data_IF_232871965321
#
_entry.id   IF_232871965321
#
_cell.length_a   1.000
_cell.length_b   1.000
_cell.length_c   1.000
_cell.angle_alpha   90.00
_cell.angle_beta   90.00
_cell.angle_gamma   90.00
#
_symmetry.space_group_name_H-M   'P 1'
#
loop_
_entity.id
_entity.type
_entity.pdbx_description
1 polymer ?
#
# COMPACT_ATOMS: atom_id res chain seq x y z
N UNK A 1 -8.28 -13.40 -5.30
CA UNK A 1 -8.47 -12.72 -6.21
C UNK A 1 -7.29 -11.71 -7.01
N UNK A 2 -6.36 -11.66 -5.89
CA UNK A 2 -4.87 -11.25 -5.94
C UNK A 2 -4.39 -12.51 -6.88
N UNK A 3 -3.04 -12.65 -7.88
CA UNK A 3 -1.83 -13.03 -8.28
C UNK A 3 -0.80 -13.47 -7.29
N UNK A 4 -1.42 -14.68 -7.01
CA UNK A 4 -0.54 -14.79 -5.67
C UNK A 4 0.29 -16.57 -5.86
N UNK A 5 1.11 -16.37 -5.43
CA UNK A 5 1.83 -15.57 -4.31
C UNK A 5 2.91 -14.89 -5.34
N UNK A 6 3.02 -13.82 -4.84
CA UNK A 6 4.07 -12.23 -5.85
C UNK A 6 5.33 -12.91 -5.62
N UNK A 7 6.45 -12.50 -7.35
CA UNK A 7 7.52 -12.81 -6.68
C UNK A 7 8.25 -12.09 -6.08
N UNK A 8 9.40 -12.78 -5.83
CA UNK A 8 10.78 -12.61 -4.86
C UNK A 8 11.40 -12.24 -5.73
N UNK A 9 12.09 -11.23 -6.24
CA UNK A 9 13.64 -10.82 -6.90
C UNK A 9 14.29 -10.45 -6.70
N UNK A 10 15.60 -10.93 -6.85
CA UNK A 10 16.81 -10.17 -6.76
C UNK A 10 17.48 -8.98 -7.26
N UNK A 11 17.84 -7.88 -7.14
CA UNK A 11 17.93 -6.77 -7.86
C UNK A 11 19.93 -6.27 -7.83
N UNK A 12 20.43 -7.11 -9.02
CA UNK A 12 21.88 -7.84 -8.85
C UNK A 12 22.77 -6.28 -9.22
N UNK A 13 22.22 -5.56 -10.10
CA UNK A 13 22.61 -4.83 -11.11
C UNK A 13 22.64 -3.78 -10.28
N UNK A 14 21.41 -2.92 -9.29
CA UNK A 14 21.04 -2.12 -8.57
C UNK A 14 21.86 -2.53 -7.05
N UNK A 15 21.95 -3.76 -6.51
CA UNK A 15 23.68 -4.45 -5.36
C UNK A 15 24.42 -3.65 -5.86
N UNK A 16 25.27 -3.93 -7.49
CA UNK A 16 26.52 -3.62 -7.71
C UNK A 16 26.69 -2.55 -7.82
N UNK A 17 25.73 -1.48 -8.60
CA UNK A 17 25.90 -0.11 -8.84
C UNK A 17 25.79 0.75 -7.47
N UNK A 18 25.16 0.04 -6.27
CA UNK A 18 25.23 1.00 -5.07
C UNK A 18 26.74 0.54 -4.09
N UNK A 19 27.34 -0.36 -4.17
CA UNK A 19 28.02 -1.50 -3.30
C UNK A 19 27.65 -1.77 -2.09
N UNK A 20 26.62 -2.10 -1.95
CA UNK A 20 25.54 -1.92 -0.57
C UNK A 20 24.99 -2.86 -0.37
N UNK A 21 24.12 -3.10 0.14
CA UNK A 21 23.38 -4.34 0.95
C UNK A 21 22.97 -5.55 -0.29
N UNK A 22 22.66 -6.74 -0.38
CA UNK A 22 22.09 -7.56 -1.07
C UNK A 22 20.71 -6.85 -1.51
N UNK A 23 19.88 -6.55 -2.63
CA UNK A 23 18.97 -6.26 -2.36
C UNK A 23 17.97 -7.15 -3.41
N UNK A 24 17.16 -7.04 -2.91
CA UNK A 24 15.97 -7.70 -3.17
C UNK A 24 14.36 -6.96 -3.35
N UNK A 25 13.44 -7.52 -4.01
CA UNK A 25 12.37 -6.95 -4.01
C UNK A 25 10.88 -7.97 -4.26
N UNK A 26 10.07 -7.61 -3.39
CA UNK A 26 8.71 -8.39 -3.23
C UNK A 26 7.98 -7.77 -4.53
N UNK A 27 7.32 -8.00 -5.17
CA UNK A 27 6.21 -7.89 -6.16
C UNK A 27 4.84 -7.73 -5.97
N UNK A 28 4.81 -6.99 -5.17
CA UNK A 28 3.44 -6.51 -5.24
C UNK A 28 2.23 -5.77 -5.90
N UNK A 29 3.25 -4.97 -6.67
CA UNK A 29 2.97 -4.57 -7.70
C UNK A 29 2.41 -5.22 -9.05
N UNK A 30 2.60 -6.67 -8.76
CA UNK A 30 2.11 -7.93 -9.52
C UNK A 30 0.80 -8.56 -8.95
N UNK A 31 0.40 -7.87 -8.41
CA UNK A 31 -0.82 -8.56 -7.34
C UNK A 31 -2.14 -8.72 -8.80
N UNK A 32 -2.09 -8.29 -9.84
CA UNK A 32 -3.09 -8.67 -10.80
C UNK A 32 -4.14 -7.43 -10.68
N UNK A 33 -4.76 -7.31 -10.17
CA UNK A 33 -6.45 -6.68 -9.92
C UNK A 33 -5.97 -5.30 -10.27
N UNK A 34 -6.61 -5.09 -11.32
CA UNK A 34 -6.73 -3.47 -12.10
C UNK A 34 -4.93 -2.58 -12.26
N UNK A 35 -3.77 -3.21 -12.81
CA UNK A 35 -2.47 -3.32 -12.43
C UNK A 35 -2.09 -3.50 -10.92
N UNK A 36 -2.89 -4.07 -10.19
CA UNK A 36 -2.05 -4.49 -9.11
C UNK A 36 -1.76 -3.48 -8.43
N UNK A 37 -0.93 -4.36 -7.22
CA UNK A 37 -0.36 -3.04 -6.01
C UNK A 37 -0.71 -3.64 -4.32
N UNK A 38 -0.61 -3.29 -3.66
CA UNK A 38 -0.90 -4.17 -2.62
C UNK A 38 -2.31 -4.17 -1.88
N UNK A 39 -3.18 -3.30 -2.42
CA UNK A 39 -4.46 -3.14 -1.96
C UNK A 39 -5.33 -4.45 -2.11
N UNK A 40 -5.08 -5.33 -3.41
CA UNK A 40 -5.28 -6.47 -3.69
C UNK A 40 -5.73 -7.62 -2.45
N UNK A 41 -4.06 -7.36 -1.63
CA UNK A 41 -3.94 -8.26 -0.59
C UNK A 41 -5.33 -8.08 0.37
N UNK A 42 -5.04 -6.72 0.73
CA UNK A 42 -6.14 -6.66 2.43
C UNK A 42 -7.64 -6.65 1.34
N UNK A 43 -8.35 -6.09 0.11
CA UNK A 43 -9.38 -6.64 -0.37
C UNK A 43 -9.73 -8.09 -0.58
N UNK A 44 -8.92 -8.68 -0.44
CA UNK A 44 -9.28 -10.36 -0.84
C UNK A 44 -10.24 -10.54 0.53
N UNK A 45 -9.51 -10.28 1.71
CA UNK A 45 -10.26 -10.29 3.11
C UNK A 45 -11.78 -9.05 3.04
N UNK A 46 -11.45 -7.89 2.71
CA UNK A 46 -12.71 -6.78 2.70
C UNK A 46 -13.75 -7.80 2.11
N UNK A 47 -13.70 -7.85 0.99
CA UNK A 47 -14.95 -8.48 -0.19
C UNK A 47 -15.63 -9.73 0.43
N UNK A 48 -14.64 -10.51 1.15
CA UNK A 48 -14.60 -11.69 1.53
C UNK A 48 -16.08 -11.21 2.65
N UNK A 49 -16.14 -10.49 3.53
CA UNK A 49 -16.28 -10.10 4.74
C UNK A 49 -17.83 -8.95 4.06
N UNK A 50 -17.90 -8.26 3.13
CA UNK A 50 -18.29 -7.52 2.60
C UNK A 50 -19.71 -8.45 1.88
N UNK A 51 -19.29 -9.89 1.02
CA UNK A 51 -19.67 -10.41 0.25
C UNK A 51 -21.20 -11.46 1.69
N UNK A 52 -20.04 -11.51 2.86
CA UNK A 52 -20.94 -12.45 3.90
C UNK A 52 -21.68 -11.40 4.52
N UNK A 53 -21.56 -10.21 4.59
CA UNK A 53 -22.79 -9.04 5.05
C UNK A 53 -23.65 -8.99 3.97
N UNK A 54 -23.78 -9.71 2.76
CA UNK A 54 -24.54 -9.73 1.53
C UNK A 54 -24.57 -8.11 1.12
N UNK A 55 -23.47 -7.42 1.42
CA UNK A 55 -23.58 -6.13 0.55
C UNK A 55 -23.29 -6.22 -1.16
N UNK A 56 -24.15 -5.29 -1.30
CA UNK A 56 -24.53 -5.49 -3.17
C UNK A 56 -23.85 -3.83 -3.41
N UNK A 57 -22.51 -3.21 -2.92
CA UNK A 57 -22.06 -1.59 -3.17
C UNK A 57 -21.21 -1.53 -2.08
N UNK A 58 -19.89 -1.33 -3.03
CA UNK A 58 -18.80 -1.04 -2.33
C UNK A 58 -18.39 0.35 -2.16
N UNK A 59 -18.29 0.79 -1.10
CA UNK A 59 -18.29 2.80 -0.81
C UNK A 59 -16.57 2.87 -0.29
N UNK A 60 -15.94 3.83 -1.39
CA UNK A 60 -14.42 4.10 -0.10
C UNK A 60 -14.58 5.40 -0.73
N UNK A 61 -13.23 5.94 -0.29
CA UNK A 61 -12.70 7.06 -0.67
C UNK A 61 -10.85 7.20 -0.73
N UNK A 62 -10.58 8.49 -1.81
CA UNK A 62 -9.00 8.26 -2.12
C UNK A 62 -9.57 10.00 -2.49
N UNK A 63 -8.12 10.12 -3.03
CA UNK A 63 -7.60 11.80 -4.08
C UNK A 63 -7.58 10.52 -5.73
N UNK A 64 -8.24 11.70 -6.03
CA UNK A 64 -8.51 11.36 -8.02
C UNK A 64 -7.08 10.41 -8.57
N UNK A 65 -5.78 10.00 -7.70
CA UNK A 65 -5.22 9.28 -8.06
C UNK A 65 -4.65 8.51 -7.12
N UNK A 66 -5.93 7.90 -6.38
CA UNK A 66 -5.92 6.73 -5.61
C UNK A 66 -5.93 5.31 -6.05
N UNK A 67 -4.43 5.10 -5.59
CA UNK A 67 -4.71 3.61 -5.61
C UNK A 67 -5.43 2.78 -5.22
N UNK A 68 -5.75 2.58 -4.35
CA UNK A 68 -6.91 2.20 -3.31
C UNK A 68 -8.19 2.70 -4.03
N UNK A 69 -8.72 3.58 -4.63
CA UNK A 69 -10.03 3.38 -5.62
C UNK A 69 -10.58 2.75 -6.25
N UNK A 70 -9.16 2.67 -7.33
CA UNK A 70 -8.72 2.13 -8.28
C UNK A 70 -9.28 0.63 -8.18
N UNK A 71 -8.39 0.36 -6.52
CA UNK A 71 -8.16 -1.28 -6.84
C UNK A 71 -9.80 -1.87 -5.96
N UNK A 72 -10.47 -0.97 -5.21
CA UNK A 72 -11.62 -0.79 -4.59
C UNK A 72 -12.60 -1.08 -5.77
N UNK A 73 -12.59 -0.29 -6.94
CA UNK A 73 -13.45 -0.12 -7.76
C UNK A 73 -13.06 -1.31 -9.21
N UNK A 74 -11.97 -2.51 -9.13
CA UNK A 74 -12.01 -3.31 -9.72
C UNK A 74 -12.30 -4.79 -9.18
N UNK A 75 -12.10 -5.03 -7.41
CA UNK A 75 -12.69 -5.76 -6.71
C UNK A 75 -14.01 -5.68 -6.56
N UNK A 76 -14.48 -4.65 -6.45
CA UNK A 76 -16.46 -4.63 -6.93
C UNK A 76 -16.82 -4.90 -8.15
N UNK A 77 -16.24 -4.34 -9.31
CA UNK A 77 -16.12 -4.89 -10.44
C UNK A 77 -16.59 -6.50 -10.65
N UNK A 78 -14.84 -7.42 -10.16
CA UNK A 78 -15.15 -8.27 -10.25
C UNK A 78 -16.26 -9.87 -9.71
N UNK A 79 -16.71 -8.80 -8.65
CA UNK A 79 -17.62 -9.78 -7.58
C UNK A 79 -19.19 -9.18 -8.16
N UNK A 80 -19.15 -8.29 -9.29
CA UNK A 80 -20.40 -7.80 -9.14
C UNK A 80 -20.95 -7.33 -7.93
N UNK A 81 -20.57 -5.97 -7.47
CA UNK A 81 -21.05 -5.73 -6.61
C UNK A 81 -21.04 -4.05 -7.77
N UNK A 82 -21.90 -3.17 -7.08
CA UNK A 82 -22.21 -1.80 -6.96
C UNK A 82 -20.41 -0.88 -6.85
N UNK A 83 -19.96 0.45 -7.13
CA UNK A 83 -18.59 0.73 -6.54
C UNK A 83 -19.27 2.17 -6.36
N UNK A 84 -19.09 3.00 -5.38
CA UNK A 84 -19.01 4.16 -5.45
C UNK A 84 -17.64 5.24 -4.45
N UNK A 85 -17.19 5.79 -5.43
CA UNK A 85 -15.62 6.48 -5.03
C UNK A 85 -16.00 7.71 -4.52
N UNK A 86 -15.73 7.70 -3.54
CA UNK A 86 -15.73 9.74 -2.72
C UNK A 86 -14.47 9.89 -2.66
N UNK A 87 -14.54 10.58 -4.20
CA UNK A 87 -12.79 11.39 -4.30
C UNK A 87 -12.70 12.87 -3.58
N UNK A 88 -11.23 13.38 -2.95
CA UNK A 88 -11.32 14.55 -2.68
C UNK A 88 -11.17 15.72 -3.26
N UNK A 89 -11.74 16.89 -3.06
CA UNK A 89 -11.58 18.03 -3.73
C UNK A 89 -12.90 18.05 -5.04
N UNK A 90 -12.43 18.58 -6.51
CA UNK A 90 -13.53 18.65 -7.69
C UNK A 90 -12.80 17.91 -8.46
N UNK A 91 -13.36 17.78 -9.79
CA UNK A 91 -12.86 16.81 -10.94
C UNK A 91 -11.47 17.94 -11.37
N UNK A 92 -10.65 17.20 -11.66
CA UNK A 92 -9.29 17.40 -12.34
C UNK A 92 -10.22 17.84 -13.81
N UNK A 93 -9.50 18.55 -14.62
CA UNK A 93 -10.23 18.83 -15.97
C UNK A 93 -9.35 17.81 -16.78
N UNK A 94 -8.43 16.78 -16.66
CA UNK A 94 -7.87 16.00 -17.25
C UNK A 94 -8.05 14.39 -16.32
N UNK A 95 -8.66 13.56 -17.56
CA UNK A 95 -8.52 12.56 -16.97
C UNK A 95 -7.85 11.31 -16.95
N UNK A 96 -7.22 10.79 -16.47
CA UNK A 96 -5.50 9.73 -16.74
C UNK A 96 -5.77 9.33 -15.22
N UNK A 97 -4.60 8.28 -15.59
CA UNK A 97 -3.86 7.17 -14.42
C UNK A 97 -5.00 6.55 -13.82
N UNK A 98 -5.12 6.42 -12.71
CA UNK A 98 -5.91 5.81 -11.57
C UNK A 98 -7.48 6.25 -11.83
N UNK A 99 -7.73 7.94 -12.30
CA UNK A 99 -9.00 8.55 -12.38
C UNK A 99 -9.70 7.84 -13.80
N UNK A 100 -8.80 7.71 -14.63
CA UNK A 100 -9.63 7.01 -16.06
C UNK A 100 -9.47 5.73 -15.91
N UNK A 101 -8.44 4.82 -14.81
CA UNK A 101 -9.24 3.34 -14.22
C UNK A 101 -10.44 3.31 -13.75
N UNK A 102 -10.57 4.07 -12.58
CA UNK A 102 -11.97 4.24 -12.10
C UNK A 102 -13.56 4.18 -13.13
N UNK A 103 -13.18 4.91 -13.76
CA UNK A 103 -14.26 4.86 -14.68
C UNK A 103 -14.55 3.87 -15.84
N UNK A 104 -13.72 3.35 -16.22
CA UNK A 104 -13.28 2.46 -17.03
C UNK A 104 -14.14 0.94 -16.55
N UNK A 105 -13.85 0.92 -14.88
CA UNK A 105 -14.10 -0.18 -14.09
C UNK A 105 -15.37 0.37 -13.98
N UNK A 106 -16.24 1.24 -14.19
CA UNK A 106 -17.36 1.68 -14.33
C UNK A 106 -17.90 2.04 -12.92
N UNK A 107 -17.43 2.66 -11.87
CA UNK A 107 -17.34 3.54 -10.81
C UNK A 107 -17.91 4.82 -10.94
N UNK A 108 -18.89 4.84 -9.98
CA UNK A 108 -19.42 6.26 -9.89
C UNK A 108 -18.60 6.77 -8.71
N UNK A 109 -18.37 8.48 -9.63
CA UNK A 109 -17.23 9.04 -8.90
C UNK A 109 -18.13 10.29 -8.07
N UNK A 110 -18.02 10.58 -6.32
CA UNK A 110 -18.55 11.22 -5.77
C UNK A 110 -17.29 12.46 -5.72
N UNK A 111 -17.42 13.46 -5.78
CA UNK A 111 -16.92 14.45 -5.47
C UNK A 111 -17.09 15.11 -4.04
N UNK A 112 -16.15 14.73 -3.52
CA UNK A 112 -16.42 15.44 -1.98
C UNK A 112 -16.45 17.09 -1.65
N UNK A 113 -15.95 17.95 -2.92
CA UNK A 113 -15.47 19.42 -2.52
C UNK A 113 -14.63 19.52 -1.36
N UNK A 114 -15.03 20.68 -0.30
CA UNK A 114 -14.18 20.38 0.76
C UNK A 114 -14.89 19.58 1.95
N UNK A 115 -15.60 18.60 1.84
CA UNK A 115 -16.30 18.06 3.05
C UNK A 115 -15.39 16.81 3.64
N UNK A 116 -15.09 16.69 4.69
CA UNK A 116 -13.98 15.62 4.75
C UNK A 116 -14.30 14.07 4.32
N UNK A 117 -13.70 13.12 3.65
CA UNK A 117 -13.84 12.20 3.33
C UNK A 117 -14.33 11.49 4.19
N UNK A 118 -14.79 11.15 5.45
CA UNK A 118 -15.07 10.32 6.33
C UNK A 118 -16.39 10.42 6.22
N UNK A 119 -16.72 12.01 6.62
CA UNK A 119 -17.96 12.31 6.65
C UNK A 119 -18.82 12.40 5.29
N UNK A 120 -18.02 12.28 3.67
CA UNK A 120 -18.46 12.68 2.60
C UNK A 120 -19.28 10.58 2.29
N UNK A 121 -17.75 9.91 2.47
CA UNK A 121 -18.27 8.46 2.68
C UNK A 121 -19.31 8.29 3.38
N UNK A 122 -19.61 8.60 4.89
CA UNK A 122 -21.02 8.27 5.55
C UNK A 122 -22.24 8.59 5.15
N UNK A 123 -22.61 10.36 4.55
CA UNK A 123 -23.56 10.20 3.87
C UNK A 123 -23.55 9.74 2.43
N UNK A 124 -22.80 9.04 1.56
CA UNK A 124 -23.24 8.12 0.30
C UNK A 124 -23.73 7.23 1.26
N UNK A 125 -22.90 6.55 2.26
CA UNK A 125 -23.22 5.19 2.28
C UNK A 125 -24.89 5.39 3.04
N UNK A 126 -25.68 6.77 4.08
CA UNK A 126 -26.59 6.87 3.92
C UNK A 126 -27.55 6.64 3.26
N UNK A 127 -27.19 7.29 2.13
CA UNK A 127 -28.24 7.86 0.99
C UNK A 127 -28.49 6.40 0.47
N UNK A 128 -27.33 5.67 -0.01
CA UNK A 128 -27.41 4.19 -0.42
C UNK A 128 -28.56 3.40 0.42
N UNK A 129 -28.61 3.11 1.99
CA UNK A 129 -29.27 2.95 2.67
C UNK A 129 -30.90 3.28 2.91
N UNK A 130 -30.89 4.25 2.73
CA UNK A 130 -32.44 5.13 2.34
C UNK A 130 -32.58 4.84 1.09
N UNK A 131 -32.14 4.06 -0.14
CA UNK A 131 -32.02 3.78 -1.05
C UNK A 131 -32.79 2.11 -1.29
N UNK A 132 -32.52 1.33 0.08
CA UNK A 132 -32.77 -0.05 0.16
C UNK A 132 -31.44 -0.70 -0.38
N UNK A 133 -30.65 -0.09 -0.59
CA UNK A 133 -28.62 -1.13 -1.03
C UNK A 133 -28.30 -1.34 0.02
N UNK A 134 -27.39 -2.20 0.39
CA UNK A 134 -26.62 -2.70 0.86
C UNK A 134 -25.20 -2.22 0.89
N UNK A 135 -24.77 -1.13 1.18
CA UNK A 135 -23.43 -0.23 0.91
C UNK A 135 -22.26 -1.09 1.96
N UNK A 136 -21.44 -1.50 2.01
CA UNK A 136 -19.49 -1.80 2.34
C UNK A 136 -19.02 -0.49 2.50
N UNK A 137 -18.71 -0.07 3.62
CA UNK A 137 -17.74 0.91 4.09
C UNK A 137 -16.15 0.33 3.89
N UNK A 138 -15.66 0.37 3.06
CA UNK A 138 -13.95 0.14 2.52
C UNK A 138 -13.29 1.57 3.62
N UNK A 139 -12.44 1.77 4.47
CA UNK A 139 -11.92 2.38 4.81
C UNK A 139 -10.91 3.40 4.05
N UNK A 140 -10.45 4.22 4.11
CA UNK A 140 -9.14 4.95 3.13
C UNK A 140 -7.99 4.01 3.58
N UNK A 141 -7.45 2.95 2.36
CA UNK A 141 -6.47 2.48 2.03
C UNK A 141 -7.02 0.89 2.47
N UNK A 142 -7.98 0.54 3.00
CA UNK A 142 -8.55 -0.47 3.25
C UNK A 142 -7.57 -1.08 4.83
N UNK A 143 -7.44 -0.39 5.70
CA UNK A 143 -6.46 0.01 6.74
C UNK A 143 -7.54 -0.14 8.20
N UNK A 144 -8.07 -1.30 8.16
CA UNK A 144 -8.58 -2.19 9.58
C UNK A 144 -8.09 -3.48 9.77
N UNK A 145 -8.76 -3.76 10.66
CA UNK A 145 -8.25 -4.95 11.25
C UNK A 145 -8.18 -6.37 10.05
N UNK A 146 -9.39 -6.36 9.43
CA UNK A 146 -9.76 -7.60 8.26
C UNK A 146 -8.66 -7.45 7.51
N UNK A 147 -8.42 -6.25 6.90
CA UNK A 147 -7.68 -5.81 5.22
C UNK A 147 -6.13 -5.79 5.91
N UNK A 148 -5.90 -5.48 6.99
CA UNK A 148 -4.72 -5.71 7.55
C UNK A 148 -4.39 -6.94 8.18
N UNK A 149 -5.15 -8.03 8.05
CA UNK A 149 -5.15 -9.53 8.06
C UNK A 149 -4.51 -10.34 6.49
N UNK A 150 -5.08 -9.53 5.43
CA UNK A 150 -3.84 -10.20 4.37
C UNK A 150 -2.44 -9.33 3.99
N UNK A 151 -1.84 -8.72 4.84
CA UNK A 151 -0.64 -8.68 5.31
C UNK A 151 0.21 -9.61 6.15
N UNK A 152 -0.50 -10.06 7.28
CA UNK A 152 -0.23 -11.10 7.87
C UNK A 152 -0.54 -12.34 7.04
N UNK A 153 -1.39 -12.92 6.02
CA UNK A 153 -0.97 -13.79 5.70
C UNK A 153 0.01 -13.51 4.35
N UNK A 154 0.40 -12.45 3.56
CA UNK A 154 1.75 -12.14 3.09
C UNK A 154 3.04 -12.27 4.07
N UNK A 155 3.10 -11.99 5.12
CA UNK A 155 4.47 -12.17 5.70
C UNK A 155 4.66 -13.92 6.12
N UNK A 156 3.46 -14.51 6.02
CA UNK A 156 3.74 -15.98 6.12
C UNK A 156 4.23 -16.24 4.49
N UNK A 157 3.19 -15.58 3.36
CA UNK A 157 3.99 -15.99 2.04
C UNK A 157 5.25 -15.62 1.82
N UNK A 158 5.89 -14.75 2.63
CA UNK A 158 7.51 -14.28 2.37
C UNK A 158 8.44 -15.08 3.09
N UNK A 159 8.10 -15.56 4.44
CA UNK A 159 8.47 -16.61 4.94
C UNK A 159 8.66 -18.03 4.00
N UNK A 160 7.23 -18.39 3.65
CA UNK A 160 7.35 -19.42 3.32
C UNK A 160 7.97 -19.44 1.63
N UNK A 161 8.27 -18.52 0.73
CA UNK A 161 9.22 -18.14 -0.06
C UNK A 161 10.84 -18.19 0.46
N UNK A 162 10.91 -17.48 1.54
CA UNK A 162 12.34 -17.96 1.54
C UNK A 162 12.69 -18.90 2.34
N UNK A 163 12.14 -19.92 3.10
CA UNK A 163 12.16 -21.44 3.01
C UNK A 163 12.77 -21.93 2.22
N UNK A 164 11.69 -22.15 1.26
CA UNK A 164 12.18 -22.71 -0.18
C UNK A 164 13.21 -22.26 -0.89
N UNK A 165 14.01 -21.69 -0.47
CA UNK A 165 15.08 -20.39 -0.72
C UNK A 165 16.00 -20.60 -0.57
N UNK A 166 16.38 -20.97 0.97
CA UNK A 166 17.22 -20.94 1.93
C UNK A 166 17.31 -19.44 2.37
N UNK A 167 16.49 -18.30 1.94
CA UNK A 167 16.89 -17.20 1.96
C UNK A 167 16.77 -16.81 3.23
N UNK A 168 16.99 -15.62 3.99
CA UNK A 168 16.43 -14.38 5.16
C UNK A 168 16.76 -13.34 4.57
N UNK A 169 16.16 -12.02 5.09
CA UNK A 169 16.08 -11.07 4.50
C UNK A 169 16.31 -9.92 6.32
N UNK A 170 17.07 -9.72 6.53
CA UNK A 170 17.51 -8.61 7.85
C UNK A 170 16.78 -7.28 7.80
N UNK A 171 16.45 -6.85 6.73
CA UNK A 171 15.65 -5.29 6.54
C UNK A 171 14.59 -5.83 5.72
N UNK A 172 13.25 -5.08 6.15
CA UNK A 172 11.82 -5.27 4.61
C UNK A 172 11.99 -3.60 5.45
N UNK A 173 11.93 -2.83 3.61
CA UNK A 173 11.60 -1.35 3.51
C UNK A 173 10.45 -1.21 2.82
N UNK A 174 9.42 -0.64 3.29
CA UNK A 174 8.24 -0.33 2.49
C UNK A 174 7.44 1.06 2.24
N UNK A 175 6.78 1.96 1.57
CA UNK A 175 6.22 3.12 1.97
C UNK A 175 4.64 2.85 2.92
N UNK A 176 4.89 3.78 3.70
CA UNK A 176 3.75 3.68 5.08
C UNK A 176 3.21 4.48 4.87
N UNK A 177 1.74 4.88 5.04
CA UNK A 177 0.79 6.03 4.86
C UNK A 177 -0.73 5.92 6.01
N UNK A 178 -1.40 5.11 5.08
CA UNK A 178 -2.65 4.41 6.27
C UNK A 178 -2.67 3.51 6.87
N UNK A 179 -1.11 2.88 7.21
CA UNK A 179 -0.93 1.63 7.72
C UNK A 179 -1.00 0.51 8.14
N UNK A 180 -2.26 -0.40 7.02
CA UNK A 180 -2.39 -1.44 7.23
C UNK A 180 -1.66 -2.90 6.64
N UNK A 181 -0.68 -1.83 5.73
CA UNK A 181 0.36 -2.66 4.87
C UNK A 181 1.50 -3.33 6.15
N UNK A 182 1.80 -1.89 6.64
CA UNK A 182 3.06 -2.32 7.79
C UNK A 182 2.53 -2.91 9.19
N UNK A 183 1.19 -2.60 9.94
CA UNK A 183 0.93 -3.23 10.89
C UNK A 183 0.72 -4.74 10.38
N UNK A 184 -0.22 -4.83 9.63
CA UNK A 184 0.06 -6.51 9.47
C UNK A 184 1.19 -7.14 8.93
N UNK A 185 1.88 -6.56 8.07
CA UNK A 185 3.69 -7.55 8.30
C UNK A 185 3.79 -7.51 9.65
N UNK A 186 3.88 -6.49 10.64
CA UNK A 186 4.35 -6.59 11.91
C UNK A 186 3.82 -7.34 12.81
N UNK A 187 2.86 -7.50 12.67
CA UNK A 187 1.95 -8.63 13.18
C UNK A 187 2.15 -10.02 12.82
N UNK A 188 2.21 -10.17 11.91
CA UNK A 188 2.43 -11.58 11.28
C UNK A 188 3.87 -12.01 11.26
N UNK A 189 4.93 -11.27 11.17
CA UNK A 189 6.33 -11.00 12.04
C UNK A 189 6.23 -11.56 13.65
N UNK A 190 5.84 -10.69 14.01
CA UNK A 190 5.47 -11.66 15.26
C UNK A 190 5.42 -12.66 15.91
N UNK A 191 4.00 -13.07 15.18
CA UNK A 191 3.32 -13.90 14.86
C UNK A 191 3.89 -15.39 14.20
N UNK A 192 4.73 -15.40 13.20
CA UNK A 192 5.59 -16.21 12.90
C UNK A 192 7.14 -16.31 13.10
N UNK A 193 7.69 -15.84 13.81
CA UNK A 193 8.99 -15.51 14.59
C UNK A 193 9.82 -14.88 13.31
N UNK A 194 9.39 -14.70 12.66
CA UNK A 194 10.40 -13.34 11.90
C UNK A 194 11.36 -12.09 12.92
N UNK A 195 12.87 -12.33 12.48
CA UNK A 195 13.40 -11.18 13.53
C UNK A 195 14.02 -10.23 12.69
N UNK A 196 13.83 -10.31 11.45
CA UNK A 196 14.34 -8.95 10.34
C UNK A 196 13.33 -7.61 11.00
N UNK A 197 14.10 -6.68 10.62
CA UNK A 197 13.48 -4.97 10.88
C UNK A 197 12.73 -4.98 9.91
N UNK A 198 11.46 -4.06 10.43
CA UNK A 198 10.40 -4.07 9.18
C UNK A 198 10.87 -2.58 9.20
N UNK A 199 11.16 -1.64 8.03
CA UNK A 199 11.17 0.20 8.18
C UNK A 199 9.82 0.53 7.86
N UNK A 200 9.10 1.31 8.06
CA UNK A 200 8.14 1.55 7.24
C UNK A 200 8.52 3.35 6.89
N UNK A 201 8.75 3.49 5.53
CA UNK A 201 9.14 4.87 4.80
C UNK A 201 7.75 5.85 4.67
N UNK A 202 7.75 6.70 5.60
CA UNK A 202 6.33 7.44 5.40
C UNK A 202 6.20 8.44 4.53
N UNK A 203 4.76 8.57 4.14
CA UNK A 203 4.71 9.10 2.85
C UNK A 203 3.73 10.41 3.02
N UNK A 204 3.28 10.55 3.97
CA UNK A 204 2.41 12.11 4.44
C UNK A 204 2.29 12.12 5.92
N UNK A 205 2.20 11.27 6.73
CA UNK A 205 1.73 11.49 8.16
C UNK A 205 3.32 11.52 8.67
N UNK A 206 4.01 12.62 9.46
CA UNK A 206 4.70 12.42 10.98
C UNK A 206 4.69 10.97 11.26
N UNK A 207 6.40 10.57 12.12
CA UNK A 207 6.29 9.08 12.21
C UNK A 207 5.64 9.17 13.40
N UNK A 208 5.75 9.81 14.50
CA UNK A 208 4.85 9.85 15.91
C UNK A 208 3.34 9.36 15.79
N UNK A 209 2.73 10.11 14.72
CA UNK A 209 1.56 9.89 14.46
C UNK A 209 1.33 9.03 13.53
N UNK A 210 1.92 8.39 12.54
CA UNK A 210 1.84 6.69 12.48
C UNK A 210 2.31 5.93 13.01
N UNK A 211 2.76 6.03 14.07
CA UNK A 211 3.13 4.77 15.31
C UNK A 211 1.80 4.96 15.96
N UNK A 212 1.90 5.41 16.56
CA UNK A 212 0.35 5.94 16.94
C UNK A 212 -0.99 4.65 16.61
N UNK A 213 -0.78 5.50 15.41
CA UNK A 213 -1.64 4.59 14.18
C UNK A 213 -1.90 2.99 13.93
N UNK A 214 -0.58 2.95 13.42
CA UNK A 214 0.24 1.47 13.44
C UNK A 214 -0.19 0.50 14.88
N UNK A 215 -0.04 0.78 16.18
CA UNK A 215 -0.20 0.04 17.44
C UNK A 215 -1.25 0.12 17.66
N UNK A 216 -2.47 0.86 17.23
CA UNK A 216 -3.54 0.83 17.62
C UNK A 216 -3.92 -0.09 16.47
N UNK A 217 -4.01 -0.09 15.00
CA UNK A 217 -4.10 -0.72 14.20
C UNK A 217 -3.78 -2.46 14.26
N UNK A 218 -2.79 -2.65 14.76
CA UNK A 218 -1.89 -3.82 15.06
C UNK A 218 -2.98 -4.12 16.47
N UNK A 219 -3.23 -3.26 17.39
CA UNK A 219 -3.50 -4.21 18.57
C UNK A 219 -5.11 -5.06 18.05
N UNK A 220 -5.93 -4.05 17.10
CA UNK A 220 -7.49 -4.25 16.49
C UNK A 220 -7.21 -5.74 15.97
N UNK A 221 -5.72 -5.54 14.96
CA UNK A 221 -5.92 -6.86 13.99
C UNK A 221 -5.19 -8.15 15.18
N UNK A 222 -4.40 -8.33 15.73
CA UNK A 222 -4.26 -8.72 16.99
C UNK A 222 -5.34 -9.75 17.68
N UNK A 223 -6.55 -9.01 17.80
CA UNK A 223 -7.91 -8.96 18.69
C UNK A 223 -8.24 -9.67 17.69
N UNK A 224 -8.99 -9.03 16.37
CA UNK A 224 -9.33 -9.85 15.37
C UNK A 224 -9.05 -11.52 15.22
N UNK A 225 -7.56 -11.60 14.93
CA UNK A 225 -7.07 -12.98 14.81
C UNK A 225 -6.94 -13.52 16.34
N UNK A 226 -7.09 -13.52 17.46
CA UNK A 226 -6.99 -14.40 18.56
C UNK A 226 -5.71 -14.51 19.29
N UNK A 227 -5.21 -13.23 18.91
CA UNK A 227 -3.68 -13.37 18.90
C UNK A 227 -3.47 -13.17 20.23
N UNK A 228 -2.81 -13.47 21.12
CA UNK A 228 -2.19 -13.52 22.50
C UNK A 228 -0.60 -12.32 22.57
N UNK A 229 -0.63 -11.60 21.93
CA UNK A 229 0.80 -10.83 22.47
C UNK A 229 0.06 -9.22 22.02
N UNK A 230 0.99 -8.14 22.51
CA UNK A 230 0.67 -6.44 22.05
C UNK A 230 1.52 -6.05 21.33
N UNK A 231 1.48 -4.54 20.85
CA UNK A 231 1.73 -3.96 20.06
C UNK A 231 2.18 -2.80 21.38
N UNK A 232 2.99 -1.42 21.57
CA UNK A 232 3.39 -0.31 21.40
C UNK A 232 3.89 0.67 20.26
N UNK A 233 3.82 2.13 20.29
CA UNK A 233 3.57 2.81 19.05
C UNK A 233 5.45 2.69 18.69
N UNK A 234 6.41 1.91 19.79
CA UNK A 234 7.75 1.48 19.65
C UNK A 234 8.05 0.76 18.82
N UNK A 235 7.36 -0.63 19.05
CA UNK A 235 7.60 -1.64 17.97
C UNK A 235 7.70 -1.30 16.97
N UNK A 236 7.27 0.04 16.12
CA UNK A 236 6.84 0.17 14.71
C UNK A 236 8.21 1.17 14.50
N UNK A 237 9.07 0.62 13.20
CA UNK A 237 10.67 1.63 13.10
C UNK A 237 9.32 2.15 11.76
N UNK A 238 9.37 3.74 12.30
CA UNK A 238 9.01 5.02 11.00
C UNK A 238 10.42 5.79 10.69
N UNK A 239 10.23 6.21 9.47
CA UNK A 239 11.07 7.61 9.11
C UNK A 239 10.28 8.56 8.36
N UNK A 240 10.48 9.61 8.80
CA UNK A 240 9.37 10.91 8.68
C UNK A 240 10.74 11.79 7.36
N UNK A 241 11.91 11.44 7.35
CA UNK A 241 12.47 12.36 6.90
C UNK A 241 12.34 12.62 5.48
N UNK A 242 11.50 11.77 4.56
CA UNK A 242 11.65 11.72 3.43
C UNK A 242 9.97 12.76 2.74
N UNK A 243 9.27 12.99 3.64
CA UNK A 243 8.33 13.55 3.33
C UNK A 243 8.43 14.86 2.33
N UNK A 244 9.34 15.60 2.16
CA UNK A 244 9.69 16.50 1.04
C UNK A 244 8.80 17.32 0.61
N UNK A 245 7.91 18.02 -0.14
CA UNK A 245 6.84 18.95 -0.55
C UNK A 245 5.44 18.35 0.06
N UNK A 246 5.49 17.08 0.31
CA UNK A 246 3.61 16.60 1.41
C UNK A 246 3.54 15.73 -0.05
N UNK A 247 2.43 15.18 0.49
CA UNK A 247 1.66 14.13 0.12
C UNK A 247 1.30 14.50 -1.34
N UNK A 248 1.47 13.43 -2.51
CA UNK A 248 1.49 13.44 -3.85
C UNK A 248 2.24 14.76 -4.77
N UNK A 249 3.61 15.35 -3.76
CA UNK A 249 4.29 16.01 -4.63
C UNK A 249 5.55 14.99 -5.07
N UNK A 250 6.09 15.09 -5.91
CA UNK A 250 7.21 14.64 -6.87
C UNK A 250 8.37 15.12 -6.70
N UNK A 251 9.35 15.22 -6.17
CA UNK A 251 10.61 15.54 -5.65
C UNK A 251 11.87 15.46 -6.83
N UNK A 252 13.31 15.57 -6.40
CA UNK A 252 14.46 14.87 -7.05
C UNK A 252 14.17 13.49 -6.36
N UNK A 253 13.99 13.11 -4.90
CA UNK A 253 14.26 11.99 -4.63
C UNK A 253 12.96 11.14 -5.17
N UNK A 254 12.05 11.32 -5.39
CA UNK A 254 11.09 10.50 -6.17
C UNK A 254 11.74 10.13 -7.66
N UNK A 255 11.73 11.32 -8.59
CA UNK A 255 12.27 11.15 -9.90
C UNK A 255 13.91 10.60 -9.90
N UNK A 256 14.44 10.75 -8.81
CA UNK A 256 15.77 9.98 -8.45
C UNK A 256 15.71 8.61 -8.53
N UNK A 257 14.86 7.90 -7.73
CA UNK A 257 14.65 6.57 -7.00
C UNK A 257 13.52 5.72 -8.58
N UNK A 258 13.15 6.58 -8.94
CA UNK A 258 12.08 5.90 -10.25
C UNK A 258 12.96 5.61 -11.38
N UNK A 259 13.81 6.47 -11.92
CA UNK A 259 15.06 6.60 -12.93
C UNK A 259 15.76 5.36 -12.55
N UNK A 260 16.43 4.99 -11.41
CA UNK A 260 17.34 4.41 -10.67
C UNK A 260 16.95 3.57 -11.14
N UNK A 261 15.67 2.73 -10.30
CA UNK A 261 15.38 0.91 -10.28
C UNK A 261 14.60 0.99 -11.97
N UNK A 262 14.40 2.01 -12.67
CA UNK A 262 13.57 2.00 -13.89
C UNK A 262 15.16 1.45 -14.84
N UNK A 263 15.81 2.19 -14.50
CA UNK A 263 17.09 2.23 -15.69
C UNK A 263 18.05 0.82 -15.58
N UNK A 264 18.15 0.96 -13.57
CA UNK A 264 19.01 -0.62 -12.88
C UNK A 264 18.12 -1.74 -13.33
N UNK A 265 16.80 -2.01 -13.20
CA UNK A 265 16.55 -3.31 -13.34
C UNK A 265 14.88 -3.27 -14.21
N UNK A 266 15.07 -2.50 -14.60
CA UNK A 266 13.31 -2.63 -15.78
C UNK A 266 12.38 -2.49 -14.63
N UNK A 267 12.34 -1.94 -13.57
CA UNK A 267 10.83 -2.27 -12.62
C UNK A 267 10.40 -0.63 -12.42
N UNK A 268 9.16 0.04 -12.47
CA UNK A 268 8.67 0.97 -12.66
C UNK A 268 8.02 1.12 -11.25
N UNK A 269 8.42 2.47 -10.59
CA UNK A 269 8.10 2.55 -9.02
C UNK A 269 6.85 3.43 -9.40
N UNK A 270 5.92 3.82 -8.57
CA UNK A 270 4.39 4.61 -8.17
C UNK A 270 5.64 5.79 -7.79
N UNK A 271 4.58 7.03 -8.10
CA UNK A 271 5.63 8.57 -8.12
C UNK A 271 5.39 9.08 -6.97
N UNK A 272 3.94 8.22 -6.07
CA UNK A 272 4.20 8.77 -4.40
C UNK A 272 4.50 8.27 -3.36
N UNK A 273 4.05 6.34 -3.56
CA UNK A 273 4.71 6.03 -2.47
C UNK A 273 5.80 5.26 -2.84
N UNK A 274 6.13 4.26 -3.31
CA UNK A 274 7.08 3.50 -3.75
C UNK A 274 8.57 4.26 -4.23
N UNK A 275 8.58 5.07 -5.00
CA UNK A 275 9.38 6.13 -5.81
C UNK A 275 10.02 7.00 -4.31
N UNK A 276 9.28 7.29 -3.17
CA UNK A 276 9.84 7.83 -1.95
C UNK A 276 10.22 6.87 -1.17
N UNK A 277 9.85 5.90 -0.93
CA UNK A 277 10.11 5.16 -0.21
C UNK A 277 11.56 4.06 -0.50
N UNK A 278 11.54 4.13 -1.76
CA UNK A 278 12.87 3.53 -2.79
C UNK A 278 13.94 4.57 -2.44
N UNK A 279 13.88 5.84 -2.72
CA UNK A 279 14.56 7.05 -2.80
C UNK A 279 14.98 7.21 -1.09
N UNK A 280 14.20 6.79 -0.02
CA UNK A 280 14.66 6.96 1.16
C UNK A 280 15.31 5.66 1.48
N UNK A 281 15.12 4.63 0.74
CA UNK A 281 15.74 3.37 0.87
C UNK A 281 17.38 3.68 0.03
N UNK A 282 17.29 4.39 -1.34
CA UNK A 282 18.72 4.71 -1.66
C UNK A 282 19.59 5.48 -0.50
N UNK A 283 19.01 6.47 -0.14
CA UNK A 283 19.71 7.28 0.58
C UNK A 283 20.35 6.66 1.98
N UNK A 284 19.33 5.78 2.54
CA UNK A 284 19.68 5.07 3.77
C UNK A 284 21.02 4.17 3.57
N UNK A 285 21.24 3.29 2.60
CA UNK A 285 22.21 2.85 1.92
C UNK A 285 23.45 3.81 1.76
N UNK A 286 23.45 4.88 0.98
CA UNK A 286 24.55 5.94 0.59
C UNK A 286 24.98 6.41 1.92
N UNK A 287 24.13 6.63 2.71
CA UNK A 287 24.79 6.50 4.33
C UNK A 287 25.29 5.37 4.95
N UNK A 288 25.25 4.13 4.76
CA UNK A 288 25.31 2.94 5.37
C UNK A 288 25.14 2.71 6.40
N UNK A 289 23.54 2.74 6.58
CA UNK A 289 22.30 2.24 7.30
C UNK A 289 22.83 0.93 7.43
N UNK A 290 23.42 0.16 6.66
CA UNK A 290 22.94 -1.26 6.45
C UNK A 290 24.25 -2.14 6.54
N UNK A 291 24.59 -2.76 7.16
CA UNK A 291 25.88 -3.51 7.05
C UNK A 291 26.28 -4.10 5.53
N UNK A 292 27.68 -5.01 5.71
CA UNK A 292 27.98 -5.42 4.84
C UNK A 292 27.69 -6.79 4.86
N UNK A 293 26.82 -7.77 4.07
CA UNK A 293 26.32 -8.87 4.01
C UNK A 293 25.41 -8.95 4.22
N UNK A 294 24.30 -7.87 4.43
CA UNK A 294 23.14 -7.84 4.75
C UNK A 294 21.90 -7.93 3.74
N UNK A 295 20.93 -8.70 3.93
CA UNK A 295 19.92 -8.41 2.75
C UNK A 295 18.85 -7.51 3.27
N UNK A 296 18.56 -6.97 2.30
CA UNK A 296 17.17 -5.40 2.20
C UNK A 296 16.25 -6.22 0.90
N UNK A 297 15.12 -6.38 1.98
CA UNK A 297 14.23 -6.24 0.91
C UNK A 297 13.20 -5.65 0.59
N UNK A 298 12.96 -4.66 -0.63
CA UNK A 298 11.88 -3.86 -0.94
C UNK A 298 10.61 -4.09 -1.14
N UNK A 299 9.70 -3.74 -0.12
CA UNK A 299 8.48 -4.14 -0.73
C UNK A 299 7.86 -3.33 -1.84
N UNK A 300 7.34 -3.62 -3.02
CA UNK A 300 6.54 -2.99 -3.58
C UNK A 300 5.58 -3.15 -4.64
N UNK A 301 4.83 -1.82 -2.76
CA UNK A 301 3.42 -1.82 -3.16
C UNK A 301 2.33 -0.90 -4.30
N UNK A 302 2.88 -1.11 -5.76
CA UNK A 302 2.66 -1.08 -6.89
C UNK A 302 2.37 0.73 -6.80
N UNK A 303 1.60 1.14 -7.62
CA UNK A 303 1.52 2.85 -7.78
C UNK A 303 1.97 2.92 -9.23
N UNK A 304 2.39 2.19 -10.17
CA UNK A 304 2.50 2.74 -11.49
C UNK A 304 1.47 3.48 -12.43
N UNK A 305 0.52 3.31 -11.83
CA UNK A 305 -0.73 3.85 -12.79
C UNK A 305 -0.69 5.40 -12.51
N UNK A 306 -0.25 5.58 -11.25
CA UNK A 306 0.04 6.65 -11.37
C UNK A 306 1.34 7.96 -12.21
N UNK A 307 1.82 7.04 -12.48
CA UNK A 307 3.13 8.10 -13.23
C UNK A 307 2.50 8.35 -14.58
N UNK A 308 1.62 8.24 -15.29
CA UNK A 308 0.66 8.99 -16.41
C UNK A 308 0.05 10.12 -15.45
N UNK A 309 -0.55 9.74 -14.11
CA UNK A 309 -0.93 11.24 -13.62
C UNK A 309 0.01 12.01 -13.23
N UNK A 310 1.43 12.00 -13.39
CA UNK A 310 2.65 12.99 -13.31
C UNK A 310 3.60 13.01 -14.11
N UNK A 311 2.87 12.68 -15.66
CA UNK A 311 3.80 12.79 -16.94
C UNK A 311 4.83 14.03 -17.38
N UNK A 312 4.29 15.28 -17.13
CA UNK A 312 4.53 16.76 -17.32
C UNK A 312 5.89 16.40 -15.77
N UNK A 313 5.87 15.93 -14.76
CA UNK A 313 6.53 16.07 -13.62
C UNK A 313 7.73 14.39 -13.65
N UNK A 314 7.77 13.58 -14.95
CA UNK A 314 8.30 12.68 -15.12
C UNK A 314 9.58 12.85 -16.23
N UNK A 315 8.93 13.28 -17.55
CA UNK A 315 9.41 13.91 -18.35
C UNK A 315 10.44 14.87 -18.59
#
# INVERSE_FOLDING_TARGET
MAHLPTPLEPLPRLTAQLGGPELWIKRDDQTGLATGGNKARKLEFLVADALSQEADTLVTAGAAQSNHARQTAAAAAKFGLDRVLVLRGEEPPQVQGNLLLDRLLGAEVRWAGSTPLPEAMAQVAEELRVAGRRPYVVPYGGSNPIGASGYVAAMEELLAQCAERDLHFDHIVLPSSSGGTQAGLLVGARALGYEGRILGISVDPRAETLKHRLAGLAMATVDHLGLGFTFAPEDFAVNDDYLGGGYGVVGELEREAIRTVARAEGVLLGPVYTGRAFGGLLDLIRRGAFRPGERVLFWHTGGTAGLFGCAERLS
#
